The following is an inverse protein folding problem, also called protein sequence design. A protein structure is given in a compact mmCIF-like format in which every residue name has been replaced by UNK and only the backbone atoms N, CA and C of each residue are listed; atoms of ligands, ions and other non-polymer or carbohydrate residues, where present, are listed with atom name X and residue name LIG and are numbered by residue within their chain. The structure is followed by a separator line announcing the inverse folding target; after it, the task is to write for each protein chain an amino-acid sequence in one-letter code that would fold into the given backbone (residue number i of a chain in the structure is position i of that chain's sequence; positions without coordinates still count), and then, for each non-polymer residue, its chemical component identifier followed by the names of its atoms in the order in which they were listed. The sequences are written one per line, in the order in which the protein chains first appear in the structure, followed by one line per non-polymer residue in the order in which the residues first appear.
data_IF_142913967620
#
_entry.id   IF_142913967620
#
_cell.length_a   1.000
_cell.length_b   1.000
_cell.length_c   1.000
_cell.angle_alpha   90.00
_cell.angle_beta   90.00
_cell.angle_gamma   90.00
#
_symmetry.space_group_name_H-M   'P 1'
#
loop_
_entity.id
_entity.type
_entity.pdbx_description
1 polymer ?
#
# COMPACT_ATOMS: atom_id res chain seq x y z
N UNK A 1 9.82 -32.65 -22.15
CA UNK A 1 10.61 -32.82 -20.95
C UNK A 1 10.40 -31.56 -20.73
N UNK A 2 10.87 -30.27 -20.91
CA UNK A 2 10.81 -28.94 -20.54
C UNK A 2 9.57 -28.36 -20.32
N UNK A 3 8.52 -28.55 -21.09
CA UNK A 3 7.15 -28.06 -21.69
C UNK A 3 6.36 -28.65 -20.04
N UNK A 4 6.30 -29.68 -19.68
CA UNK A 4 5.62 -30.52 -18.34
C UNK A 4 6.50 -29.55 -17.12
N UNK A 5 7.34 -29.60 -17.29
CA UNK A 5 8.64 -28.97 -15.97
C UNK A 5 7.69 -27.46 -15.84
N UNK A 6 7.81 -26.81 -17.62
CA UNK A 6 7.12 -25.02 -16.87
C UNK A 6 5.34 -25.04 -16.79
N UNK A 7 4.85 -25.73 -16.89
CA UNK A 7 3.65 -25.74 -16.75
C UNK A 7 3.24 -25.87 -14.83
N UNK A 8 4.06 -26.85 -14.43
CA UNK A 8 4.51 -26.94 -12.81
C UNK A 8 4.89 -25.51 -12.73
N UNK A 9 5.82 -25.03 -12.93
CA UNK A 9 6.69 -24.02 -12.26
C UNK A 9 5.66 -22.56 -12.82
N UNK A 10 4.95 -22.68 -13.80
CA UNK A 10 3.87 -21.22 -14.06
C UNK A 10 2.66 -21.44 -12.74
N UNK A 11 2.67 -21.69 -12.38
CA UNK A 11 1.35 -21.48 -10.79
C UNK A 11 2.16 -21.04 -10.16
N UNK A 12 3.44 -21.44 -9.95
CA UNK A 12 4.39 -20.98 -8.40
C UNK A 12 5.08 -19.59 -9.00
N UNK A 13 5.57 -19.55 -10.17
CA UNK A 13 5.74 -18.18 -10.60
C UNK A 13 4.71 -16.52 -11.12
N UNK A 14 3.21 -17.56 -11.14
CA UNK A 14 2.39 -16.77 -11.11
C UNK A 14 1.90 -16.19 -9.37
N UNK A 15 1.88 -17.04 -8.68
CA UNK A 15 1.90 -16.71 -7.36
C UNK A 15 3.08 -15.51 -7.14
N UNK A 16 3.82 -15.90 -7.13
CA UNK A 16 5.12 -15.12 -6.72
C UNK A 16 4.98 -13.92 -7.50
N UNK A 17 4.71 -13.69 -8.47
CA UNK A 17 4.24 -12.49 -9.70
C UNK A 17 3.03 -11.38 -8.58
N UNK A 18 2.08 -11.88 -8.55
CA UNK A 18 0.83 -11.71 -7.42
C UNK A 18 1.29 -10.78 -6.36
N UNK A 19 2.64 -11.66 -5.87
CA UNK A 19 2.62 -10.95 -4.25
C UNK A 19 3.87 -9.87 -4.69
N UNK A 20 4.47 -9.91 -5.57
CA UNK A 20 5.41 -8.65 -6.09
C UNK A 20 5.07 -7.44 -6.89
N UNK A 21 3.97 -7.71 -7.48
CA UNK A 21 3.00 -6.88 -8.11
C UNK A 21 2.70 -5.78 -7.03
N UNK A 22 2.88 -4.58 -7.39
CA UNK A 22 2.96 -3.17 -6.98
C UNK A 22 1.47 -2.45 -6.98
N UNK A 23 0.89 -3.12 -7.87
CA UNK A 23 -0.71 -2.72 -8.45
C UNK A 23 -1.65 -3.20 -7.45
N UNK A 24 -1.35 -4.61 -6.42
CA UNK A 24 -2.25 -5.03 -5.70
C UNK A 24 -2.28 -4.01 -3.98
N UNK A 25 -0.99 -3.58 -4.05
CA UNK A 25 -0.57 -2.94 -3.26
C UNK A 25 -1.48 -1.31 -2.58
N UNK A 26 -1.99 -0.99 -3.56
CA UNK A 26 -2.69 0.10 -3.98
C UNK A 26 -2.18 1.66 -3.75
N UNK A 27 -0.70 1.86 -4.13
CA UNK A 27 0.50 2.71 -3.76
C UNK A 27 0.72 2.99 -2.63
N UNK A 28 1.70 4.08 -2.17
CA UNK A 28 2.14 4.55 -1.10
C UNK A 28 1.96 5.50 -0.21
N UNK A 29 1.23 5.88 1.01
CA UNK A 29 0.94 6.98 1.83
C UNK A 29 1.76 8.13 1.82
N UNK A 30 1.53 9.27 1.15
CA UNK A 30 2.40 10.16 1.92
C UNK A 30 2.45 10.98 3.22
N UNK A 31 3.34 10.43 4.17
CA UNK A 31 2.66 10.87 5.74
C UNK A 31 3.82 12.89 6.08
N UNK A 32 2.96 13.25 6.62
CA UNK A 32 3.37 14.64 6.94
C UNK A 32 1.85 15.68 6.29
N UNK A 33 1.50 15.47 5.70
CA UNK A 33 0.76 16.46 5.20
C UNK A 33 -1.02 16.29 5.78
N UNK A 34 -1.75 17.14 5.85
CA UNK A 34 -3.04 17.55 6.65
C UNK A 34 -4.11 16.81 6.06
N UNK A 35 -3.76 15.51 5.56
CA UNK A 35 -4.89 14.36 4.68
C UNK A 35 -4.07 13.47 4.06
N UNK A 36 -4.86 12.75 3.84
CA UNK A 36 -4.84 11.06 3.20
C UNK A 36 -4.27 11.74 1.95
N UNK A 37 -2.57 11.12 1.03
CA UNK A 37 -2.43 11.26 -0.02
C UNK A 37 -1.86 10.07 -0.30
N UNK A 38 -2.17 9.31 -1.29
CA UNK A 38 -1.73 7.64 -1.93
C UNK A 38 -1.13 8.05 -3.61
N UNK A 39 0.09 7.62 -3.13
CA UNK A 39 0.83 7.60 -4.58
C UNK A 39 0.75 6.57 -5.33
N UNK A 40 0.29 6.70 -6.44
CA UNK A 40 0.25 5.54 -7.42
C UNK A 40 1.13 5.49 -8.40
N UNK A 41 2.01 4.10 -8.68
CA UNK A 41 2.77 4.06 -9.60
C UNK A 41 3.03 4.50 -10.66
N UNK A 42 3.50 4.97 -11.53
CA UNK A 42 3.25 5.49 -12.61
C UNK A 42 2.73 4.51 -14.35
N UNK A 43 3.19 3.78 -13.82
CA UNK A 43 2.93 2.82 -14.94
C UNK A 43 1.76 1.95 -14.83
N UNK A 44 0.87 1.55 -13.82
CA UNK A 44 -0.07 1.24 -12.93
C UNK A 44 -1.36 1.06 -13.70
N UNK A 45 -1.90 0.17 -14.23
CA UNK A 45 -3.15 0.11 -14.97
C UNK A 45 -4.61 0.65 -14.12
N UNK A 46 -5.55 0.86 -14.78
CA UNK A 46 -6.67 1.03 -14.00
C UNK A 46 -7.52 0.12 -12.76
N UNK A 47 -6.66 -1.33 -12.79
CA UNK A 47 -6.57 -1.45 -11.37
C UNK A 47 -5.64 -1.08 -9.81
N UNK A 48 -4.67 -0.81 -10.29
CA UNK A 48 -3.95 0.09 -9.15
C UNK A 48 -4.70 1.44 -9.26
N UNK A 49 -5.40 2.09 -9.68
CA UNK A 49 -6.25 3.66 -9.40
C UNK A 49 -7.41 3.21 -8.78
N UNK A 50 -7.75 1.57 -9.48
CA UNK A 50 -8.82 1.71 -8.04
C UNK A 50 -8.33 1.28 -6.91
N UNK A 51 -7.40 0.24 -6.50
CA UNK A 51 -6.75 0.00 -5.14
C UNK A 51 -6.17 0.85 -4.54
N UNK A 52 -5.43 2.24 -5.15
CA UNK A 52 -4.93 3.05 -4.54
C UNK A 52 -6.32 4.22 -3.86
N UNK A 53 -7.23 4.42 -4.82
CA UNK A 53 -8.84 4.78 -4.03
C UNK A 53 -8.93 4.02 -3.20
N UNK A 54 -9.10 2.90 -3.43
CA UNK A 54 -9.66 1.68 -2.07
C UNK A 54 -8.96 2.13 -0.80
N UNK A 55 -7.72 1.82 -0.75
CA UNK A 55 -6.50 2.09 0.13
C UNK A 55 -6.69 3.87 0.68
N UNK A 56 -7.31 5.00 -0.06
CA UNK A 56 -7.36 6.44 0.66
C UNK A 56 -8.26 6.24 1.26
N UNK A 57 -9.54 5.68 0.54
CA UNK A 57 -10.97 5.53 1.58
C UNK A 57 -10.72 4.71 3.03
N UNK A 58 -10.06 3.39 2.82
CA UNK A 58 -9.46 2.79 3.89
C UNK A 58 -9.06 3.70 5.03
N UNK A 59 -7.94 4.61 4.34
CA UNK A 59 -7.15 5.37 5.47
C UNK A 59 -8.14 6.76 5.93
N UNK A 60 -9.03 7.22 5.62
CA UNK A 60 -9.77 8.17 5.84
C UNK A 60 -10.80 7.39 7.01
N UNK A 61 -11.30 6.63 7.00
CA UNK A 61 -11.82 5.91 7.62
C UNK A 61 -11.52 5.50 8.95
N UNK A 62 -10.19 5.02 8.69
CA UNK A 62 -8.98 4.65 9.37
C UNK A 62 -8.64 6.20 10.86
N UNK A 63 -9.06 7.32 10.31
CA UNK A 63 -8.59 8.44 10.70
C UNK A 63 -6.96 8.41 11.26
N UNK A 64 -6.45 8.09 10.35
CA UNK A 64 -4.89 7.69 10.28
C UNK A 64 -3.98 8.99 10.24
N UNK A 65 -4.70 10.16 10.32
CA UNK A 65 -4.05 11.37 10.10
C UNK A 65 -4.06 12.06 11.79
N UNK A 66 -5.05 11.84 12.31
CA UNK A 66 -5.25 12.13 13.55
C UNK A 66 -4.61 11.29 14.69
N UNK A 67 -4.82 9.78 13.91
CA UNK A 67 -3.79 8.86 15.42
C UNK A 67 -2.46 9.25 15.16
N UNK A 68 -2.05 9.78 14.07
CA UNK A 68 -0.34 9.81 13.86
C UNK A 68 -0.16 11.71 14.81
N UNK A 69 -0.98 12.50 14.46
CA UNK A 69 -0.80 13.46 15.22
C UNK A 69 -0.87 13.66 16.76
N UNK A 70 -1.96 12.65 17.36
CA UNK A 70 -2.73 12.28 19.06
C UNK A 70 -0.60 11.77 19.29
N UNK A 71 -0.43 10.30 18.23
CA UNK A 71 1.08 10.23 18.50
C UNK A 71 2.22 10.56 18.95
N UNK A 72 2.21 11.32 17.92
CA UNK A 72 3.16 12.62 17.97
C UNK A 72 3.19 13.75 18.87
N UNK A 73 2.03 13.87 19.53
CA UNK A 73 1.10 15.21 20.82
C UNK A 73 2.18 14.09 22.26
N UNK A 74 1.37 12.81 22.23
CA UNK A 74 2.19 11.80 23.22
C UNK A 74 3.94 11.98 23.50
N UNK A 75 4.30 11.46 22.34
CA UNK A 75 5.43 11.56 22.13
C UNK A 75 6.28 12.53 22.51
N UNK A 76 5.87 13.83 22.04
CA UNK A 76 6.69 15.51 22.73
C UNK A 76 6.22 15.56 23.67
N UNK A 77 5.01 15.24 24.20
CA UNK A 77 4.78 15.68 25.75
C UNK A 77 6.06 14.47 26.79
N UNK A 78 6.07 13.29 26.57
CA UNK A 78 6.77 12.60 27.17
C UNK A 78 7.96 13.46 27.04
N UNK A 79 8.72 13.63 26.08
CA UNK A 79 10.31 14.24 25.80
C UNK A 79 10.78 15.21 26.94
N UNK A 80 9.51 16.18 27.06
CA UNK A 80 9.98 17.59 28.15
C UNK A 80 9.47 16.95 29.27
N UNK A 81 9.77 15.75 29.50
CA UNK A 81 10.20 15.45 30.72
C UNK A 81 11.60 14.49 31.22
#
# INVERSE_FOLDING_TARGET
RGKIAGVLAESAIKALKARVDSDVAGGALLVGVKGVCVIAHGGSRHTAVKNAIRVAKDMVLAKIVERIETTLDLVTAGSAK
#
